data_IF_313340941254
#
_entry.id   IF_313340941254
#
_cell.length_a   1.000
_cell.length_b   1.000
_cell.length_c   1.000
_cell.angle_alpha   90.00
_cell.angle_beta   90.00
_cell.angle_gamma   90.00
#
_symmetry.space_group_name_H-M   'P 1'
#
loop_
_entity.id
_entity.type
_entity.pdbx_description
1 polymer ?
#
# COMPACT_ATOMS: atom_id res chain seq x y z
N UNK A 1 -57.39 16.42 11.48
CA UNK A 1 -55.82 16.43 11.42
C UNK A 1 -54.73 15.56 11.83
N UNK A 2 -54.26 14.24 11.63
CA UNK A 2 -54.11 13.35 11.90
C UNK A 2 -53.14 12.37 11.26
N UNK A 3 -53.19 12.12 9.81
CA UNK A 3 -52.25 11.27 9.06
C UNK A 3 -51.06 11.72 8.42
N UNK A 4 -50.71 13.44 8.05
CA UNK A 4 -50.29 14.21 7.28
C UNK A 4 -48.59 14.50 8.46
N UNK A 5 -48.72 14.16 9.92
CA UNK A 5 -47.42 14.36 10.92
C UNK A 5 -46.65 13.00 11.01
N UNK A 6 -47.26 11.85 10.79
CA UNK A 6 -46.57 10.87 11.06
C UNK A 6 -45.93 10.01 9.76
N UNK A 7 -46.29 10.76 8.87
CA UNK A 7 -44.75 9.86 7.52
C UNK A 7 -43.26 10.93 7.69
N UNK A 8 -43.41 11.85 7.79
CA UNK A 8 -42.63 13.16 7.92
C UNK A 8 -41.29 12.42 8.98
N UNK A 9 -41.27 11.35 9.93
CA UNK A 9 -40.37 11.19 11.03
C UNK A 9 -39.87 9.71 10.61
N UNK A 10 -40.82 9.04 9.93
CA UNK A 10 -39.75 7.78 9.52
C UNK A 10 -38.39 7.91 8.53
N UNK A 11 -38.91 9.01 7.22
CA UNK A 11 -37.89 9.47 7.15
C UNK A 11 -36.86 9.92 7.30
N UNK A 12 -36.90 10.43 8.15
CA UNK A 12 -35.73 11.59 9.09
C UNK A 12 -34.12 10.47 9.97
N UNK A 13 -35.31 9.09 10.41
CA UNK A 13 -34.81 9.03 10.92
C UNK A 13 -34.25 7.32 9.71
N UNK A 14 -33.92 6.87 8.95
CA UNK A 14 -33.48 5.62 8.21
C UNK A 14 -32.51 6.33 7.29
N UNK A 15 -32.40 7.51 7.13
CA UNK A 15 -31.06 8.27 5.83
C UNK A 15 -30.33 9.01 6.59
N UNK A 16 -30.36 9.16 8.20
CA UNK A 16 -28.86 8.96 8.56
C UNK A 16 -28.40 8.65 8.64
N UNK A 17 -28.80 7.01 9.02
CA UNK A 17 -27.89 5.96 9.06
C UNK A 17 -27.19 5.30 8.25
N UNK A 18 -27.76 5.35 6.87
CA UNK A 18 -27.36 5.21 4.91
C UNK A 18 -26.34 6.46 4.69
N UNK A 19 -26.46 7.58 5.06
CA UNK A 19 -25.76 8.56 5.01
C UNK A 19 -24.06 8.59 5.90
N UNK A 20 -24.04 7.93 6.75
CA UNK A 20 -22.64 7.82 7.35
C UNK A 20 -22.03 6.26 7.29
N UNK A 21 -22.47 5.59 6.11
CA UNK A 21 -21.99 4.15 6.01
C UNK A 21 -21.47 4.82 4.78
N UNK A 22 -21.48 6.21 4.05
CA UNK A 22 -21.17 6.24 3.13
C UNK A 22 -20.14 6.87 2.73
N UNK A 23 -19.33 7.33 4.58
CA UNK A 23 -17.70 7.51 4.38
C UNK A 23 -17.34 6.70 4.27
N UNK A 24 -16.93 6.34 3.34
CA UNK A 24 -15.71 5.32 2.71
C UNK A 24 -14.97 5.93 3.21
N UNK A 25 -14.18 5.36 4.64
CA UNK A 25 -12.59 5.95 4.98
C UNK A 25 -11.36 5.18 3.86
N UNK A 26 -11.05 6.16 2.69
CA UNK A 26 -10.14 6.14 1.88
C UNK A 26 -9.12 5.49 2.65
N UNK A 27 -8.68 4.30 2.05
CA UNK A 27 -6.93 4.25 2.62
C UNK A 27 -6.28 4.93 2.79
N UNK A 28 -5.90 5.65 3.28
CA UNK A 28 -4.72 6.26 3.90
C UNK A 28 -3.39 5.74 2.95
N UNK A 29 -3.33 7.08 2.49
CA UNK A 29 -1.86 6.40 0.95
C UNK A 29 -0.49 6.55 1.89
N UNK A 30 0.22 5.59 1.76
CA UNK A 30 1.67 5.67 2.55
C UNK A 30 2.64 6.32 0.76
N UNK A 31 4.03 6.57 1.32
CA UNK A 31 4.71 6.77 0.34
C UNK A 31 5.82 7.28 0.67
N UNK A 32 6.92 6.82 -0.39
CA UNK A 32 8.20 6.70 0.18
C UNK A 32 9.22 6.42 -0.68
N UNK A 33 10.89 6.74 -0.41
CA UNK A 33 11.45 5.63 -0.99
C UNK A 33 13.00 5.59 -0.16
N UNK A 34 14.03 4.51 -0.69
CA UNK A 34 14.88 4.23 -0.32
C UNK A 34 16.12 5.73 -0.66
N UNK A 35 16.32 6.75 0.81
CA UNK A 35 17.85 7.53 0.32
C UNK A 35 18.97 7.33 1.11
N UNK A 36 19.29 6.61 1.46
CA UNK A 36 20.73 5.67 2.14
C UNK A 36 20.12 4.34 2.45
N UNK A 37 21.00 3.15 1.52
CA UNK A 37 21.76 3.57 -0.06
C UNK A 37 20.38 4.02 -1.14
N UNK A 38 20.83 4.86 -1.34
CA UNK A 38 19.85 5.96 -2.48
C UNK A 38 19.16 4.81 -3.82
N UNK A 39 17.76 4.28 -3.48
CA UNK A 39 16.93 3.97 -5.14
C UNK A 39 17.39 4.41 -6.22
N UNK A 40 17.25 3.51 -7.46
CA UNK A 40 17.24 3.72 -8.38
C UNK A 40 16.46 4.77 -9.01
N UNK A 41 14.96 4.75 -8.93
CA UNK A 41 13.71 5.65 -8.42
C UNK A 41 14.03 7.27 -7.98
N UNK A 42 14.95 7.64 -6.98
CA UNK A 42 15.45 8.48 -6.13
C UNK A 42 16.26 9.00 -6.82
N UNK A 43 17.72 7.91 -6.90
CA UNK A 43 18.79 8.83 -7.89
C UNK A 43 18.05 9.26 -9.16
N UNK A 44 17.37 8.71 -9.91
CA UNK A 44 17.05 9.51 -10.94
C UNK A 44 16.08 10.40 -11.14
N UNK A 45 15.16 10.79 -10.06
CA UNK A 45 13.96 11.46 -9.75
C UNK A 45 15.20 12.78 -9.24
N UNK A 46 16.37 12.35 -8.81
CA UNK A 46 17.07 13.75 -8.17
C UNK A 46 18.00 14.44 -9.54
N UNK A 47 18.29 13.49 -10.44
CA UNK A 47 18.99 13.85 -11.48
C UNK A 47 18.43 14.98 -12.79
N UNK A 48 16.92 14.65 -12.15
CA UNK A 48 15.69 15.78 -12.90
C UNK A 48 15.25 15.02 -14.01
N UNK A 49 13.70 14.85 -13.78
CA UNK A 49 12.93 14.05 -14.88
C UNK A 49 12.59 14.19 -16.54
N UNK A 50 13.21 15.57 -16.43
CA UNK A 50 13.13 16.35 -18.15
C UNK A 50 14.10 15.50 -18.82
N UNK A 51 15.25 15.92 -18.33
CA UNK A 51 16.78 15.47 -18.73
C UNK A 51 17.49 14.80 -17.49
N UNK A 52 17.78 14.01 -17.53
CA UNK A 52 18.74 13.47 -16.24
C UNK A 52 20.05 13.47 -17.03
N UNK A 53 20.82 13.24 -16.22
CA UNK A 53 22.39 13.13 -16.35
C UNK A 53 23.03 11.84 -16.65
N UNK A 54 22.75 10.79 -15.85
CA UNK A 54 23.32 9.39 -16.36
C UNK A 54 22.83 9.23 -17.43
N UNK A 55 23.80 7.93 -18.27
CA UNK A 55 23.32 7.06 -19.15
C UNK A 55 22.07 6.28 -18.66
N UNK A 56 21.68 5.44 -17.53
CA UNK A 56 21.18 4.76 -17.29
C UNK A 56 19.75 5.23 -16.49
N UNK A 57 19.11 6.58 -16.19
CA UNK A 57 18.68 7.30 -15.99
C UNK A 57 17.54 8.19 -16.69
N UNK A 58 18.59 8.03 -18.23
CA UNK A 58 18.39 8.61 -19.65
C UNK A 58 17.57 7.26 -20.45
N UNK A 59 17.82 5.94 -20.03
CA UNK A 59 17.10 5.05 -20.31
C UNK A 59 15.92 4.63 -19.77
N UNK A 60 15.77 4.93 -18.40
CA UNK A 60 14.80 4.88 -17.90
C UNK A 60 13.66 5.23 -18.29
N UNK A 61 13.98 6.98 -18.59
CA UNK A 61 13.14 7.75 -19.08
C UNK A 61 12.34 7.56 -20.60
N UNK A 62 13.29 6.87 -21.58
CA UNK A 62 13.43 6.34 -22.53
C UNK A 62 12.27 4.63 -22.43
N UNK A 63 12.51 4.37 -21.91
CA UNK A 63 11.67 3.16 -21.72
C UNK A 63 10.18 3.58 -20.84
N UNK A 64 9.87 4.31 -19.81
CA UNK A 64 8.75 4.43 -19.39
C UNK A 64 8.04 6.30 -19.44
N UNK A 65 8.58 6.91 -20.07
CA UNK A 65 8.55 7.94 -19.95
C UNK A 65 8.79 8.77 -18.27
N UNK A 66 8.46 10.18 -18.27
CA UNK A 66 9.15 11.18 -17.19
C UNK A 66 8.15 10.83 -15.95
N UNK A 67 7.30 10.77 -15.77
CA UNK A 67 5.81 10.45 -14.78
C UNK A 67 6.32 9.35 -14.15
N UNK A 68 7.09 8.53 -13.86
CA UNK A 68 7.68 7.37 -13.16
C UNK A 68 8.37 8.15 -11.97
N UNK A 69 9.28 9.10 -12.47
CA UNK A 69 9.95 9.93 -11.96
C UNK A 69 9.31 11.10 -10.96
N UNK A 70 8.34 11.47 -11.59
CA UNK A 70 7.58 12.53 -10.66
C UNK A 70 6.81 11.80 -9.38
N UNK A 71 6.32 10.48 -9.96
CA UNK A 71 6.05 9.40 -8.69
C UNK A 71 6.77 8.71 -8.18
N UNK A 72 8.05 8.80 -7.76
CA UNK A 72 9.08 8.27 -7.44
C UNK A 72 8.79 7.59 -6.00
N UNK A 73 8.13 8.26 -5.56
CA UNK A 73 7.37 7.76 -3.66
C UNK A 73 6.53 6.50 -4.30
N UNK A 74 5.87 6.44 -5.30
CA UNK A 74 5.03 5.31 -5.52
C UNK A 74 5.36 3.78 -6.10
N UNK A 75 6.82 3.53 -6.31
CA UNK A 75 6.97 1.89 -6.28
C UNK A 75 5.96 0.94 -5.09
N UNK A 76 4.41 0.84 -5.59
CA UNK A 76 3.95 0.15 -4.66
C UNK A 76 2.95 -1.15 -4.92
N UNK A 77 2.59 -1.77 -4.64
CA UNK A 77 1.45 -2.67 -4.75
C UNK A 77 0.56 -2.34 -3.51
N UNK A 78 -0.72 -2.24 -4.13
CA UNK A 78 -2.07 -1.54 -3.28
C UNK A 78 -2.54 -2.69 -2.27
N UNK A 79 -2.30 -4.05 -3.26
CA UNK A 79 -2.65 -5.05 -2.99
C UNK A 79 -1.69 -6.05 -2.38
N UNK A 80 -0.63 -5.70 -1.70
CA UNK A 80 0.61 -7.19 -1.84
C UNK A 80 0.18 -8.14 -0.95
N UNK A 81 -0.45 -7.76 0.40
CA UNK A 81 -0.62 -8.80 1.71
C UNK A 81 0.13 -9.29 2.20
N UNK A 82 1.20 -9.18 2.10
CA UNK A 82 2.94 -10.33 1.82
C UNK A 82 3.25 -11.02 0.95
N UNK A 83 2.20 -10.98 -0.28
CA UNK A 83 2.32 -12.45 -1.21
C UNK A 83 3.64 -11.43 -2.16
N UNK A 84 4.31 -11.03 -2.05
CA UNK A 84 5.34 -10.00 -2.73
C UNK A 84 6.13 -11.10 -4.27
N UNK A 85 6.42 -12.28 -3.55
CA UNK A 85 7.15 -13.37 -4.67
C UNK A 85 5.97 -13.74 -5.40
N UNK A 86 5.06 -13.85 -5.17
CA UNK A 86 3.74 -14.74 -6.38
C UNK A 86 3.29 -13.80 -7.37
N UNK A 87 3.39 -12.09 -6.55
CA UNK A 87 2.95 -11.15 -6.85
C UNK A 87 3.40 -10.40 -8.60
N UNK A 88 4.91 -10.45 -7.81
CA UNK A 88 6.25 -9.87 -8.33
C UNK A 88 7.17 -11.05 -8.99
N UNK A 89 6.60 -10.69 -10.84
CA UNK A 89 7.97 -11.72 -11.43
C UNK A 89 9.46 -11.81 -11.57
N UNK A 90 10.02 -12.91 -11.44
CA UNK A 90 11.80 -12.72 -12.25
C UNK A 90 11.31 -11.68 -13.34
N UNK A 91 12.42 -10.47 -13.19
CA UNK A 91 12.56 -9.67 -13.65
C UNK A 91 11.66 -7.94 -13.52
N UNK A 92 10.45 -8.67 -13.00
CA UNK A 92 10.19 -7.17 -12.54
C UNK A 92 10.28 -6.92 -10.91
N UNK A 93 11.51 -7.10 -10.26
CA UNK A 93 11.24 -7.00 -8.53
C UNK A 93 11.26 -5.11 -8.62
N UNK A 94 12.28 -4.84 -9.52
CA UNK A 94 12.52 -3.32 -9.26
C UNK A 94 11.20 -2.44 -9.42
N UNK A 95 10.57 -2.54 -10.48
CA UNK A 95 9.02 -1.97 -10.95
C UNK A 95 7.83 -2.74 -10.16
N UNK A 96 8.16 -3.20 -8.88
CA UNK A 96 7.26 -3.87 -8.56
C UNK A 96 6.15 -4.52 -9.79
N UNK A 97 6.46 -5.07 -10.70
CA UNK A 97 5.56 -5.73 -11.59
C UNK A 97 4.83 -4.45 -12.10
N UNK A 98 5.14 -3.36 -12.20
CA UNK A 98 4.06 -2.29 -12.94
C UNK A 98 4.69 -1.75 -13.59
N UNK A 99 3.64 -1.99 -14.62
CA UNK A 99 4.20 -1.26 -16.32
C UNK A 99 4.95 0.49 -16.63
N UNK A 100 4.37 0.99 -15.47
CA UNK A 100 4.91 2.25 -14.85
C UNK A 100 6.14 2.92 -14.96
N UNK A 101 6.44 1.49 -13.88
CA UNK A 101 7.79 1.52 -13.55
C UNK A 101 8.99 0.63 -13.98
N UNK A 102 8.32 0.16 -15.65
CA UNK A 102 9.03 -0.76 -16.13
C UNK A 102 10.51 -0.10 -16.77
N UNK A 103 11.26 0.85 -16.86
CA UNK A 103 12.13 1.39 -16.80
C UNK A 103 13.25 0.97 -15.58
N UNK A 104 13.26 0.92 -14.16
CA UNK A 104 13.77 0.37 -13.27
C UNK A 104 14.19 -1.16 -13.19
N UNK A 105 13.56 -1.21 -14.26
CA UNK A 105 14.06 -3.31 -14.66
C UNK A 105 14.60 -3.49 -15.29
N UNK A 106 15.63 -2.54 -16.01
CA UNK A 106 16.96 -2.22 -17.36
C UNK A 106 17.71 -3.09 -16.94
N UNK A 107 18.76 -3.93 -17.42
CA UNK A 107 19.60 -5.11 -16.67
C UNK A 107 21.09 -4.00 -17.40
N UNK A 108 21.41 -3.22 -16.45
CA UNK A 108 22.56 -2.16 -16.76
C UNK A 108 23.41 -2.50 -15.47
N UNK A 109 24.81 -2.06 -15.78
CA UNK A 109 25.90 -2.18 -14.63
C UNK A 109 26.45 -0.99 -14.43
N UNK A 110 25.70 0.08 -15.07
CA UNK A 110 25.63 1.68 -15.24
C UNK A 110 24.91 2.33 -14.36
N UNK A 111 23.64 2.01 -13.69
CA UNK A 111 22.59 2.29 -12.92
C UNK A 111 24.06 3.05 -11.56
N UNK A 112 23.43 4.75 -11.42
CA UNK A 112 23.64 5.33 -10.52
C UNK A 112 23.52 4.38 -8.91
N UNK A 113 24.99 4.30 -7.80
CA UNK A 113 25.33 3.78 -6.90
C UNK A 113 25.72 3.98 -5.52
N UNK A 114 25.39 3.61 -4.74
CA UNK A 114 25.64 4.39 -3.29
C UNK A 114 26.93 3.29 -2.81
N UNK A 115 28.20 3.91 -2.31
CA UNK A 115 29.38 3.14 -1.40
C UNK A 115 28.78 2.75 -0.43
N UNK A 116 29.14 0.95 -0.25
CA UNK A 116 28.03 0.66 1.05
C UNK A 116 29.23 -0.04 1.45
N UNK A 117 29.52 -0.04 3.34
CA UNK A 117 30.39 -1.15 4.06
C UNK A 117 30.25 -2.03 4.42
N UNK A 118 30.36 -3.11 4.73
CA UNK A 118 29.93 -4.42 5.31
C UNK A 118 30.37 -3.63 6.82
N UNK A 119 28.88 -4.23 7.54
CA UNK A 119 29.39 -3.82 9.18
C UNK A 119 28.06 -3.10 9.72
N UNK A 120 28.03 -2.59 10.48
CA UNK A 120 27.03 -1.70 11.32
C UNK A 120 26.50 -0.42 10.08
N UNK A 121 25.07 -0.06 9.41
CA UNK A 121 25.07 0.55 8.55
C UNK A 121 23.69 1.64 8.95
N UNK A 122 23.63 2.77 9.68
CA UNK A 122 22.41 3.28 9.66
C UNK A 122 21.41 3.74 8.56
N UNK A 123 20.32 2.72 7.83
CA UNK A 123 19.21 3.04 6.88
C UNK A 123 18.35 4.27 6.96
N UNK A 124 17.82 5.37 5.97
CA UNK A 124 16.90 5.77 5.79
C UNK A 124 16.50 5.82 4.55
N UNK A 125 14.97 5.64 4.87
CA UNK A 125 13.72 5.46 4.09
C UNK A 125 12.75 7.11 4.06
N UNK A 126 12.88 7.62 3.09
CA UNK A 126 11.95 9.07 2.99
C UNK A 126 10.58 8.78 2.89
N UNK A 127 9.75 8.94 3.40
CA UNK A 127 8.43 8.73 3.68
C UNK A 127 7.81 10.32 3.64
N UNK A 128 7.03 10.11 2.42
CA UNK A 128 6.32 11.60 2.10
C UNK A 128 4.90 11.90 2.91
N UNK A 129 4.25 10.00 3.11
CA UNK A 129 3.34 9.75 3.68
C UNK A 129 3.75 8.65 4.72
N UNK A 130 3.71 8.85 6.13
CA UNK A 130 4.18 7.87 6.69
C UNK A 130 3.12 7.16 7.08
N UNK A 131 3.49 5.64 7.51
CA UNK A 131 2.43 4.31 8.04
C UNK A 131 3.42 3.43 8.68
N UNK A 132 2.36 2.80 9.30
CA UNK A 132 2.94 1.45 10.32
C UNK A 132 3.22 0.38 9.47
N UNK A 133 4.25 -0.17 9.23
CA UNK A 133 4.93 -0.96 8.71
C UNK A 133 6.30 -1.92 9.30
N UNK A 134 6.18 -3.01 8.58
CA UNK A 134 7.48 -3.41 8.50
C UNK A 134 8.55 -3.52 7.13
N UNK A 135 9.85 -3.16 7.77
CA UNK A 135 10.97 -2.25 6.71
C UNK A 135 11.65 -4.18 6.64
N UNK A 136 12.13 -4.33 5.21
CA UNK A 136 13.00 -5.79 5.64
C UNK A 136 14.03 -5.54 4.08
N UNK A 137 15.51 -5.41 4.28
CA UNK A 137 16.50 -5.32 3.68
C UNK A 137 16.88 -6.69 2.95
N UNK A 138 16.77 -6.85 1.81
CA UNK A 138 17.81 -8.15 0.90
C UNK A 138 18.94 -7.50 0.36
N UNK A 139 19.59 -8.64 0.25
CA UNK A 139 20.84 -7.97 -0.70
C UNK A 139 21.34 -9.15 -1.65
N UNK A 140 21.65 -9.03 -3.14
CA UNK A 140 22.02 -9.64 -3.78
C UNK A 140 23.55 -10.75 -3.51
N UNK A 141 23.24 -12.09 -3.22
CA UNK A 141 24.59 -13.34 -3.32
C UNK A 141 25.59 -12.59 -4.44
N UNK A 142 26.54 -13.42 -3.92
CA UNK A 142 27.78 -13.43 -4.23
C UNK A 142 27.72 -13.91 -5.96
N UNK A 143 28.32 -12.78 -6.97
CA UNK A 143 28.35 -13.05 -8.45
C UNK A 143 26.90 -12.88 -8.97
N UNK A 144 26.38 -11.57 -8.35
CA UNK A 144 25.62 -10.95 -8.91
C UNK A 144 26.08 -10.58 -9.50
N UNK A 145 25.18 -10.63 -11.21
CA UNK A 145 25.60 -9.78 -12.49
C UNK A 145 24.67 -8.53 -12.78
N UNK A 146 24.59 -7.31 -13.12
CA UNK A 146 23.77 -6.18 -12.82
C UNK A 146 23.26 -6.36 -14.50
N UNK A 147 24.18 -6.58 -15.56
CA UNK A 147 23.59 -6.79 -17.20
C UNK A 147 22.69 -7.70 -17.03
N UNK A 148 22.54 -9.01 -16.20
CA UNK A 148 21.03 -9.57 -16.46
C UNK A 148 19.67 -8.86 -15.76
N UNK A 149 18.72 -9.41 -15.71
CA UNK A 149 17.41 -9.00 -15.54
C UNK A 149 17.68 -9.56 -13.99
N UNK A 150 16.99 -8.68 -12.52
CA UNK A 150 16.99 -9.25 -11.24
C UNK A 150 16.16 -10.26 -10.90
N UNK A 151 16.28 -11.18 -10.37
CA UNK A 151 15.40 -12.67 -10.35
C UNK A 151 15.12 -12.34 -8.27
N UNK A 152 14.41 -13.45 -7.94
CA UNK A 152 14.32 -13.68 -6.78
C UNK A 152 15.32 -14.27 -5.92
N UNK A 153 15.89 -15.30 -6.93
CA UNK A 153 16.79 -16.44 -6.59
C UNK A 153 17.80 -15.79 -6.41
N UNK A 154 18.46 -14.55 -6.90
CA UNK A 154 19.47 -13.51 -7.08
C UNK A 154 19.92 -13.23 -5.47
N UNK A 155 18.06 -12.80 -4.78
CA UNK A 155 18.62 -12.21 -3.56
C UNK A 155 19.05 -13.80 -2.54
N UNK A 156 19.97 -13.12 -1.53
CA UNK A 156 19.41 -13.74 -0.06
C UNK A 156 18.18 -13.96 -0.03
N UNK A 157 18.06 -15.36 0.73
CA UNK A 157 17.06 -15.92 1.08
C UNK A 157 16.44 -14.92 2.22
N UNK A 158 17.15 -14.94 3.25
CA UNK A 158 16.90 -13.97 4.56
C UNK A 158 17.49 -12.19 4.47
N UNK A 159 16.42 -11.33 4.50
CA UNK A 159 16.92 -9.63 4.47
C UNK A 159 17.83 -10.08 5.95
N UNK A 160 19.09 -8.92 5.27
CA UNK A 160 19.68 -8.61 6.85
C UNK A 160 20.08 -7.49 7.30
N UNK A 161 18.88 -6.87 6.99
CA UNK A 161 18.20 -5.73 8.34
C UNK A 161 16.16 -6.03 7.88
N UNK A 162 15.89 -6.15 9.16
CA UNK A 162 14.42 -6.14 9.54
C UNK A 162 13.71 -5.29 10.69
N UNK A 163 12.88 -4.47 10.23
CA UNK A 163 12.66 -3.33 11.78
C UNK A 163 11.09 -3.37 10.85
N UNK A 164 10.55 -3.32 12.45
CA UNK A 164 9.32 -3.12 12.28
C UNK A 164 8.68 -1.84 13.60
N UNK A 165 7.77 -0.68 12.61
CA UNK A 165 7.80 0.82 12.97
C UNK A 165 8.94 1.27 13.66
N UNK A 166 9.86 1.66 12.42
CA UNK A 166 10.99 2.69 12.93
C UNK A 166 10.68 4.01 13.72
N UNK A 167 11.98 4.66 14.01
CA UNK A 167 11.76 5.86 14.03
C UNK A 167 11.86 6.88 13.03
N UNK A 168 10.84 7.78 13.49
CA UNK A 168 10.95 8.78 11.98
C UNK A 168 11.30 9.91 12.32
N UNK A 169 12.49 9.87 11.37
CA UNK A 169 13.23 11.34 12.07
C UNK A 169 13.30 12.61 10.71
N UNK A 170 13.14 13.92 10.67
CA UNK A 170 13.06 14.61 9.94
C UNK A 170 12.41 14.11 8.51
N UNK A 171 11.52 13.26 8.70
CA UNK A 171 10.54 12.88 7.47
C UNK A 171 11.04 11.36 6.90
N UNK A 172 11.90 10.87 7.19
CA UNK A 172 12.26 9.44 6.78
C UNK A 172 12.63 8.48 8.33
N UNK A 173 12.44 6.89 8.22
CA UNK A 173 12.51 5.76 8.58
C UNK A 173 13.73 5.95 8.63
N UNK A 174 14.07 5.78 9.85
CA UNK A 174 15.80 5.27 10.01
C UNK A 174 15.78 4.34 11.36
N UNK A 175 16.93 3.19 10.84
CA UNK A 175 17.10 2.19 11.45
C UNK A 175 18.28 1.54 10.98
N UNK A 176 18.94 0.53 12.09
CA UNK A 176 20.34 -0.20 12.11
C UNK A 176 20.13 -1.44 11.27
N UNK A 177 21.02 -2.07 10.82
CA UNK A 177 21.59 -2.98 10.09
C UNK A 177 22.65 -3.69 10.39
N UNK A 178 23.31 -4.59 9.81
CA UNK A 178 24.27 -5.37 10.05
C UNK A 178 24.66 -5.49 8.72
N UNK A 179 25.31 -4.85 7.50
CA UNK A 179 25.63 -5.34 6.48
C UNK A 179 26.77 -6.35 6.02
N UNK A 180 25.74 -7.58 5.58
CA UNK A 180 26.90 -8.81 4.66
C UNK A 180 28.14 -8.24 4.23
N UNK A 181 29.23 -9.13 4.79
CA UNK A 181 30.60 -9.09 4.39
C UNK A 181 30.37 -9.79 2.73
N UNK A 182 30.20 -8.26 1.44
CA UNK A 182 30.46 -7.94 0.31
C UNK A 182 31.34 -7.47 -0.35
N UNK A 183 31.64 -7.69 -1.52
CA UNK A 183 32.74 -7.13 -2.63
C UNK A 183 32.36 -6.54 -3.62
N UNK A 184 32.67 -5.51 -4.22
CA UNK A 184 31.97 -5.02 -5.47
C UNK A 184 30.49 -4.51 -5.58
N UNK A 185 30.41 -4.50 -7.19
CA UNK A 185 28.34 -4.04 -7.45
C UNK A 185 27.91 -5.35 -6.69
N UNK A 186 27.30 -4.88 -6.12
CA UNK A 186 25.32 -5.75 -5.52
C UNK A 186 24.45 -4.39 -5.55
N UNK A 187 23.26 -4.98 -5.00
CA UNK A 187 21.79 -4.13 -4.69
C UNK A 187 21.24 -4.66 -4.31
N UNK A 188 20.82 -3.74 -2.91
CA UNK A 188 20.04 -3.53 -2.47
C UNK A 188 18.52 -3.44 -2.25
N UNK A 189 17.71 -4.83 -1.94
CA UNK A 189 15.77 -4.77 -2.59
C UNK A 189 15.45 -4.52 -1.24
N UNK A 190 14.30 -3.35 -0.92
CA UNK A 190 13.84 -2.58 -0.23
C UNK A 190 12.61 -3.48 -0.04
N UNK A 191 11.95 -3.46 0.88
CA UNK A 191 10.39 -4.03 1.17
C UNK A 191 9.74 -3.44 2.30
N UNK A 192 8.66 -2.43 2.33
CA UNK A 192 7.85 -1.90 3.29
C UNK A 192 6.45 -2.22 2.93
N UNK A 193 6.65 -3.40 3.80
CA UNK A 193 4.78 -4.02 3.55
C UNK A 193 4.16 -3.33 4.99
N UNK A 194 3.20 -2.69 4.52
CA UNK A 194 2.07 -2.10 5.52
C UNK A 194 1.55 -3.42 7.09
N UNK A 195 1.43 -2.67 7.80
CA UNK A 195 0.29 -3.16 8.90
C UNK A 195 -0.58 -2.37 8.97
N UNK A 196 -1.49 -1.40 8.31
CA UNK A 196 -2.62 -0.69 8.84
C UNK A 196 -3.26 -1.32 7.43
N UNK A 197 -2.66 -1.51 6.35
CA UNK A 197 -3.49 -1.96 4.47
C UNK A 197 -2.31 -2.87 4.50
N UNK A 198 -3.08 -3.65 2.80
CA UNK A 198 -2.58 -4.92 2.62
C UNK A 198 -1.43 -4.41 1.34
N UNK A 199 -1.42 -2.89 1.69
CA UNK A 199 -0.17 -2.37 0.49
C UNK A 199 1.47 -2.27 1.04
N UNK A 200 2.38 -2.43 0.05
CA UNK A 200 3.86 -2.59 0.06
C UNK A 200 4.54 -1.76 -1.11
N UNK A 201 5.57 -1.34 -0.78
CA UNK A 201 6.54 -0.14 -1.25
C UNK A 201 8.35 -1.47 -1.67
N UNK A 202 8.49 -1.00 -2.69
CA UNK A 202 9.57 -1.60 -3.00
C UNK A 202 10.54 -0.57 -3.81
N UNK A 203 12.13 -0.93 -3.17
CA UNK A 203 13.12 0.18 -4.16
C UNK A 203 14.07 -1.03 -4.41
N UNK A 204 14.39 -0.73 -5.36
CA UNK A 204 15.94 -1.05 -5.87
C UNK A 204 17.29 0.21 -5.70
N UNK A 205 18.20 -0.75 -4.89
CA UNK A 205 19.44 0.32 -4.72
C UNK A 205 20.73 -0.26 -4.88
N UNK A 206 21.26 0.30 -5.92
CA UNK A 206 22.63 -0.40 -6.50
C UNK A 206 23.86 0.61 -5.83
N UNK A 207 24.66 -0.31 -5.10
CA UNK A 207 25.70 -0.15 -4.25
C UNK A 207 27.30 -0.76 -4.53
N UNK A 208 28.14 -0.27 -4.18
CA UNK A 208 29.60 -0.68 -4.53
C UNK A 208 29.88 -1.09 -3.24
N UNK A 209 30.62 -2.44 -2.73
CA UNK A 209 31.66 -2.53 -1.54
C UNK A 209 32.78 -2.32 -1.86
N UNK A 210 33.46 -1.29 -1.57
CA UNK A 210 35.16 -1.36 -2.03
C UNK A 210 35.12 -0.49 -3.34
N UNK A 211 35.88 -1.57 -4.38
CA UNK A 211 36.42 -1.03 -5.99
C UNK A 211 34.99 -1.64 -6.63
N UNK A 212 34.51 -0.69 -7.62
CA UNK A 212 33.58 -1.11 -8.41
C UNK A 212 34.29 -2.07 -9.43
N UNK A 213 34.07 -3.98 -9.58
CA UNK A 213 35.30 -4.46 -10.23
C UNK A 213 33.87 -4.83 -11.86
N UNK A 214 33.15 -3.85 -11.95
CA UNK A 214 32.12 -4.51 -12.68
C UNK A 214 31.94 -3.65 -14.73
N UNK A 215 32.54 -2.16 -14.85
CA UNK A 215 32.47 -1.92 -16.09
C UNK A 215 33.69 -0.93 -16.46
N UNK A 216 33.87 -0.57 -18.00
CA UNK A 216 34.95 0.33 -18.41
C UNK A 216 34.94 1.90 -17.69
N UNK A 217 33.96 1.98 -17.02
CA UNK A 217 33.76 3.39 -16.61
C UNK A 217 33.23 3.52 -15.29
N UNK A 218 33.36 4.13 -13.80
CA UNK A 218 32.77 3.94 -13.20
C UNK A 218 31.39 4.17 -13.19
N UNK A 219 30.79 3.83 -12.73
CA UNK A 219 28.86 4.25 -12.25
C UNK A 219 29.15 5.88 -11.53
N UNK A 220 27.70 6.14 -11.77
CA UNK A 220 27.74 8.03 -10.92
C UNK A 220 27.13 7.63 -9.96
N UNK A 221 27.89 8.44 -8.71
CA UNK A 221 27.47 8.17 -7.26
C UNK A 221 26.34 8.60 -7.11
N UNK A 222 25.46 7.58 -6.86
CA UNK A 222 23.82 8.02 -6.52
C UNK A 222 23.94 9.19 -5.19
N UNK A 223 22.85 10.44 -5.63
CA UNK A 223 22.42 11.17 -4.61
C UNK A 223 20.88 11.07 -4.28
N UNK A 224 20.22 11.35 -3.20
CA UNK A 224 19.20 11.24 -2.58
C UNK A 224 18.27 13.04 -3.14
N UNK A 225 17.36 13.11 -3.82
CA UNK A 225 16.53 14.08 -3.87
C UNK A 225 16.52 14.72 -2.67
N UNK A 226 16.48 16.37 -2.85
CA UNK A 226 16.63 17.48 -2.32
C UNK A 226 15.16 17.88 -1.73
N UNK A 227 14.74 18.17 -0.35
CA UNK A 227 13.51 18.52 -0.52
C UNK A 227 13.09 20.04 -1.64
N UNK A 228 13.79 20.83 -2.40
CA UNK A 228 13.71 21.17 -3.39
C UNK A 228 13.35 20.84 -4.32
N UNK A 229 13.84 19.70 -5.17
CA UNK A 229 13.76 18.51 -5.91
C UNK A 229 12.33 18.29 -5.63
N UNK A 230 12.36 17.97 -4.62
CA UNK A 230 10.76 16.88 -4.14
C UNK A 230 9.71 18.10 -4.02
N UNK A 231 9.75 19.51 -3.65
CA UNK A 231 8.47 20.36 -3.81
C UNK A 231 8.63 20.84 -5.43
N UNK A 232 9.56 21.29 -6.18
CA UNK A 232 9.20 21.19 -7.81
C UNK A 232 8.81 19.93 -8.42
N UNK A 233 9.40 18.68 -8.08
CA UNK A 233 8.05 17.23 -8.64
C UNK A 233 7.05 17.16 -7.96
N UNK A 234 6.61 17.70 -6.87
CA UNK A 234 5.07 17.21 -6.26
C UNK A 234 4.03 18.36 -7.27
N UNK A 235 4.28 19.39 -8.20
CA UNK A 235 2.70 19.98 -8.85
C UNK A 235 2.87 19.03 -10.17
N UNK A 236 3.66 17.81 -10.65
CA UNK A 236 3.76 16.88 -11.76
C UNK A 236 3.46 15.84 -11.16
N UNK A 237 3.37 15.46 -9.94
CA UNK A 237 3.27 13.90 -9.50
C UNK A 237 1.58 13.74 -9.99
N UNK A 238 1.65 12.59 -10.57
CA UNK A 238 -0.01 12.08 -10.00
C UNK A 238 -0.71 11.13 -9.38
N UNK A 239 0.34 11.07 -7.84
CA UNK A 239 0.01 10.52 -6.79
C UNK A 239 -0.61 11.32 -5.99
N UNK A 240 -2.12 11.24 -6.18
CA UNK A 240 -2.44 12.33 -4.59
C UNK A 240 -2.16 11.40 -3.16
N UNK A 241 -1.78 12.76 -2.05
CA UNK A 241 -1.63 11.94 -1.00
C UNK A 241 -2.78 11.48 -0.49
N UNK A 242 -4.19 11.55 -0.89
CA UNK A 242 -5.47 11.11 -0.33
C UNK A 242 -5.49 9.75 -1.29
N UNK A 243 -4.90 9.88 -2.65
CA UNK A 243 -5.72 8.83 -3.66
C UNK A 243 -5.25 7.61 -3.20
N UNK A 244 -5.35 6.30 -4.45
CA UNK A 244 -4.78 5.11 -4.47
C UNK A 244 -3.87 4.93 -5.56
N UNK A 245 -3.05 5.14 -5.33
CA UNK A 245 -1.66 4.81 -6.11
C UNK A 245 -1.86 3.13 -6.76
N UNK A 246 -2.44 3.48 -8.23
CA UNK A 246 -2.83 2.39 -8.99
C UNK A 246 -2.94 3.05 -10.00
N UNK A 247 -2.52 1.73 -11.42
CA UNK A 247 -3.14 2.26 -12.94
C UNK A 247 -4.25 2.45 -13.07
N UNK A 248 -5.32 2.90 -12.13
CA UNK A 248 -6.54 2.56 -12.70
C UNK A 248 -6.41 4.71 -13.25
N UNK A 249 -6.07 4.92 -14.47
CA UNK A 249 -6.10 6.39 -15.04
C UNK A 249 -8.02 6.17 -15.29
N UNK A 250 -8.31 7.42 -14.18
CA UNK A 250 -9.86 7.54 -14.34
C UNK A 250 -9.82 8.76 -15.51
N UNK A 251 -10.58 8.29 -16.71
CA UNK A 251 -10.46 9.44 -17.99
C UNK A 251 -10.58 11.09 -17.68
N UNK A 252 -10.21 11.78 -18.11
CA UNK A 252 -10.62 13.41 -18.29
C UNK A 252 -11.75 13.61 -18.54
N UNK A 253 -12.68 14.25 -18.04
CA UNK A 253 -13.92 14.83 -18.05
C UNK A 253 -13.59 15.34 -19.54
N UNK A 254 -14.81 15.18 -20.56
CA UNK A 254 -14.98 16.22 -21.38
C UNK A 254 -15.63 15.37 -23.01
N UNK A 255 -16.90 15.66 -23.32
CA UNK A 255 -17.09 15.79 -24.68
C UNK A 255 -17.32 14.25 -25.05
N UNK A 256 -18.65 13.72 -25.55
CA UNK A 256 -19.97 13.65 -26.61
C UNK A 256 -19.58 12.12 -27.69
N UNK A 257 -19.91 11.56 -27.62
CA UNK A 257 -21.21 11.10 -29.01
C UNK A 257 -21.86 9.79 -28.71
N UNK A 258 -22.45 10.11 -29.70
CA UNK A 258 -24.02 8.99 -30.07
C UNK A 258 -23.51 7.63 -29.88
N UNK A 259 -24.95 6.96 -29.24
CA UNK A 259 -25.79 6.05 -29.21
C UNK A 259 -25.35 4.63 -30.24
N UNK A 260 -24.81 4.01 -30.52
CA UNK A 260 -24.79 2.71 -31.26
C UNK A 260 -24.61 1.72 -30.07
N UNK A 261 -26.03 0.41 -30.44
CA UNK A 261 -26.03 -0.97 -29.69
C UNK A 261 -25.54 -1.60 -30.60
N UNK A 262 -25.01 -2.59 -30.02
CA UNK A 262 -24.87 -4.14 -30.36
C UNK A 262 -25.18 -4.93 -29.72
N UNK A 263 -25.44 -5.77 -29.39
CA UNK A 263 -25.83 -7.43 -28.58
C UNK A 263 -25.01 -8.06 -28.82
N UNK A 264 -24.97 -9.02 -27.76
CA UNK A 264 -23.98 -10.56 -27.79
C UNK A 264 -23.92 -11.19 -27.12
N UNK A 265 -25.48 -11.43 -26.65
CA UNK A 265 -25.17 -12.91 -26.05
C UNK A 265 -24.60 -14.63 -26.45
N UNK A 266 -24.05 -15.24 -25.26
CA UNK A 266 -24.77 -16.38 -24.77
C UNK A 266 -23.85 -17.56 -23.78
N UNK A 267 -24.72 -18.44 -23.40
CA UNK A 267 -24.07 -18.87 -22.21
C UNK A 267 -22.83 -20.21 -21.62
N UNK A 268 -22.92 -20.68 -20.45
CA UNK A 268 -22.51 -22.18 -20.78
C UNK A 268 -21.73 -22.21 -18.93
N UNK A 269 -22.65 -22.53 -18.15
CA UNK A 269 -22.53 -23.62 -17.09
C UNK A 269 -23.83 -24.96 -17.04
N UNK A 270 -23.63 -25.98 -16.58
CA UNK A 270 -24.11 -26.76 -15.42
C UNK A 270 -22.93 -27.39 -14.65
N UNK A 271 -23.00 -26.85 -13.09
CA UNK A 271 -23.79 -27.93 -11.91
C UNK A 271 -22.95 -28.98 -11.13
N UNK A 272 -22.27 -29.03 -10.21
CA UNK A 272 -23.36 -29.18 -9.08
C UNK A 272 -23.04 -30.54 -8.27
N UNK A 273 -22.18 -30.88 -7.60
CA UNK A 273 -22.66 -31.68 -6.04
C UNK A 273 -22.37 -32.81 -5.99
N UNK A 274 -22.52 -33.69 -4.79
CA UNK A 274 -21.96 -33.20 -3.59
C UNK A 274 -21.54 -34.02 -2.39
N UNK A 275 -21.01 -33.65 -1.28
CA UNK A 275 -20.79 -35.01 -0.45
C UNK A 275 -20.54 -33.65 0.47
N UNK A 276 -21.01 -34.46 2.34
CA UNK A 276 -20.61 -33.42 3.24
C UNK A 276 -19.98 -34.43 4.72
N UNK A 277 -19.27 -33.54 5.72
CA UNK A 277 -19.20 -34.37 6.92
C UNK A 277 -18.76 -32.89 7.75
N UNK A 278 -18.87 -32.20 8.73
CA UNK A 278 -18.61 -32.15 10.06
C UNK A 278 -18.02 -33.00 11.36
N UNK A 279 -17.44 -32.61 12.09
CA UNK A 279 -18.06 -32.18 13.04
C UNK A 279 -17.52 -30.52 13.98
N UNK A 280 -18.17 -30.19 14.86
CA UNK A 280 -18.11 -29.49 16.51
C UNK A 280 -17.25 -28.69 16.72
N UNK A 281 -17.39 -27.44 17.60
CA UNK A 281 -16.89 -27.21 18.14
C UNK A 281 -17.26 -26.74 19.77
N UNK A 282 -15.91 -26.40 20.23
CA UNK A 282 -16.10 -26.14 21.96
C UNK A 282 -15.43 -24.74 22.49
N UNK A 283 -16.38 -23.74 23.07
CA UNK A 283 -15.83 -22.95 23.86
C UNK A 283 -15.12 -22.48 25.04
N UNK A 284 -14.85 -21.27 25.10
CA UNK A 284 -14.46 -20.25 26.01
C UNK A 284 -13.78 -20.73 27.18
N UNK A 285 -12.51 -19.79 27.25
CA UNK A 285 -12.37 -19.19 28.79
C UNK A 285 -11.25 -18.00 29.05
N UNK A 286 -11.44 -16.81 29.48
CA UNK A 286 -10.99 -15.36 29.91
C UNK A 286 -10.58 -15.50 31.49
N UNK A 287 -10.50 -14.32 31.84
CA UNK A 287 -8.77 -13.88 31.28
C UNK A 287 -7.82 -13.25 32.69
N UNK A 288 -7.12 -13.02 32.57
CA UNK A 288 -6.33 -12.10 33.50
C UNK A 288 -5.10 -11.09 33.12
N UNK A 289 -5.03 -10.17 33.94
CA UNK A 289 -4.79 -8.94 34.12
C UNK A 289 -3.22 -8.45 33.54
N UNK A 290 -2.94 -7.18 33.13
CA UNK A 290 -1.76 -6.24 33.19
C UNK A 290 -1.44 -6.04 34.70
N UNK A 291 0.36 -5.10 34.38
CA UNK A 291 0.92 -4.12 34.79
C UNK A 291 1.11 -3.41 33.88
N UNK A 292 1.28 -1.94 34.49
CA UNK A 292 1.67 -0.56 34.30
C UNK A 292 3.32 -0.19 33.10
N UNK A 293 2.92 0.72 32.42
CA UNK A 293 4.07 1.47 31.57
C UNK A 293 4.68 2.70 32.28
N UNK A 294 5.65 2.86 31.79
CA UNK A 294 5.73 4.41 32.30
C UNK A 294 6.17 5.64 30.26
N UNK A 295 5.65 6.72 31.04
CA UNK A 295 5.08 7.39 29.36
C UNK A 295 6.43 8.02 28.87
N UNK A 296 6.01 8.49 27.60
CA UNK A 296 7.33 9.26 26.97
C UNK A 296 5.95 10.18 25.34
N UNK A 297 6.45 11.08 24.84
CA UNK A 297 5.66 12.47 24.16
C UNK A 297 5.42 12.31 22.95
N UNK A 298 4.09 12.53 22.61
CA UNK A 298 3.31 12.40 21.56
C UNK A 298 4.01 13.27 20.27
N UNK A 299 4.29 12.91 19.78
CA UNK A 299 4.56 13.28 17.86
C UNK A 299 2.90 13.12 17.33
N UNK A 300 2.78 13.95 16.05
CA UNK A 300 1.44 13.70 15.74
C UNK A 300 1.55 12.96 14.97
N UNK A 301 1.08 11.23 14.87
CA UNK A 301 1.01 10.77 14.18
C UNK A 301 -0.65 10.50 13.90
N UNK A 302 -0.62 10.80 11.88
CA UNK A 302 -2.72 10.93 12.11
C UNK A 302 -3.43 9.89 12.52
N UNK A 303 -4.05 10.01 13.13
CA UNK A 303 -4.70 9.47 14.16
C UNK A 303 -6.04 9.08 13.74
N UNK A 304 -5.88 8.75 12.55
CA UNK A 304 -7.60 8.15 12.53
C UNK A 304 -7.60 6.75 12.97
N UNK A 305 -7.71 6.39 14.32
CA UNK A 305 -8.01 5.55 14.89
C UNK A 305 -9.19 6.09 16.30
N UNK A 306 -10.03 5.64 16.51
CA UNK A 306 -11.12 6.09 17.34
C UNK A 306 -10.65 6.02 18.92
N UNK A 307 -10.95 7.84 19.36
CA UNK A 307 -11.08 7.73 21.05
C UNK A 307 -11.48 6.47 21.61
N UNK A 308 -11.88 7.00 22.81
CA UNK A 308 -12.39 6.02 23.47
C UNK A 308 -14.13 6.43 23.68
N UNK A 309 -14.96 7.21 23.02
CA UNK A 309 -15.85 7.81 22.37
C UNK A 309 -16.45 6.30 21.52
N UNK A 310 -15.87 5.85 20.73
CA UNK A 310 -15.58 5.25 19.75
C UNK A 310 -16.82 3.59 20.15
N UNK A 311 -16.39 3.16 21.40
CA UNK A 311 -17.19 2.16 21.65
C UNK A 311 -18.22 2.74 22.17
N UNK A 312 -18.72 3.59 22.60
CA UNK A 312 -19.99 3.91 23.16
C UNK A 312 -20.98 3.96 22.23
N UNK A 313 -20.64 4.72 20.64
CA UNK A 313 -21.22 4.96 19.61
C UNK A 313 -21.36 3.17 19.14
N UNK A 314 -20.61 2.24 18.98
CA UNK A 314 -20.50 1.07 18.57
C UNK A 314 -21.69 0.02 19.18
N UNK A 315 -21.99 0.67 20.84
CA UNK A 315 -22.42 -0.18 21.78
C UNK A 315 -23.92 0.59 21.36
N UNK A 316 -23.99 1.69 21.29
CA UNK A 316 -25.34 2.82 20.59
C UNK A 316 -25.64 2.05 19.57
N UNK A 317 -25.37 1.64 18.80
CA UNK A 317 -26.02 1.55 17.38
C UNK A 317 -26.26 0.39 17.26
N UNK A 318 -25.35 -1.04 17.71
CA UNK A 318 -26.07 -2.38 18.38
C UNK A 318 -27.54 -2.49 18.99
N UNK A 319 -27.43 -1.74 20.19
CA UNK A 319 -28.71 -1.11 20.58
C UNK A 319 -29.78 -1.03 19.96
N UNK A 320 -29.56 -0.01 19.28
CA UNK A 320 -30.65 0.59 18.42
C UNK A 320 -31.48 -0.24 16.92
N UNK A 321 -30.44 -1.20 16.53
CA UNK A 321 -30.76 -1.65 15.40
C UNK A 321 -32.11 -3.36 16.15
N UNK A 322 -31.30 -3.55 17.43
CA UNK A 322 -32.41 -4.96 18.46
C UNK A 322 -33.14 -4.00 18.77
N UNK A 323 -33.85 -2.83 19.10
CA UNK A 323 -34.83 -2.18 19.27
C UNK A 323 -35.83 -2.11 17.96
N UNK A 324 -34.77 -1.95 17.05
CA UNK A 324 -35.38 -1.64 15.28
C UNK A 324 -35.93 -3.17 15.51
N UNK A 325 -35.53 -4.12 15.28
CA UNK A 325 -35.85 -5.34 15.12
C UNK A 325 -37.11 -6.09 15.83
N UNK A 326 -37.30 -5.79 16.96
CA UNK A 326 -38.36 -5.84 17.84
C UNK A 326 -39.94 -5.09 17.70
N UNK A 327 -39.61 -3.95 17.48
CA UNK A 327 -40.70 -3.53 16.93
C UNK A 327 -41.54 -3.43 15.57
N UNK A 328 -40.50 -4.17 14.65
CA UNK A 328 -41.14 -4.48 12.95
C UNK A 328 -41.48 -6.16 13.78
N UNK A 329 -41.20 -6.75 14.21
CA UNK A 329 -41.70 -8.22 14.60
C UNK A 329 -42.78 -8.06 15.72
N UNK A 330 -43.16 -7.02 16.43
CA UNK A 330 -44.33 -6.80 17.61
C UNK A 330 -45.53 -6.20 16.49
N UNK A 331 -45.09 -5.67 15.51
CA UNK A 331 -46.69 -4.83 14.76
C UNK A 331 -46.60 -5.84 13.72
N UNK A 332 -45.89 -6.90 13.22
CA UNK A 332 -46.66 -7.61 12.61
C UNK A 332 -47.47 -8.84 13.09
N UNK A 333 -47.10 -9.25 14.44
CA UNK A 333 -47.70 -10.51 15.12
C UNK A 333 -49.29 -9.25 15.27
N UNK A 334 -49.31 -7.84 15.55
CA UNK A 334 -50.66 -7.81 15.73
C UNK A 334 -51.83 -7.58 14.80
N UNK A 335 -50.97 -7.46 13.35
CA UNK A 335 -51.73 -7.23 12.10
C UNK A 335 -52.33 -9.16 11.74
N UNK A 336 -51.73 -10.11 12.34
CA UNK A 336 -52.69 -11.61 12.35
C UNK A 336 -53.22 -11.78 13.01
N UNK A 337 -53.24 -11.42 14.29
CA UNK A 337 -54.46 -11.78 15.36
C UNK A 337 -55.64 -10.80 14.88
N UNK A 338 -55.70 -9.83 14.38
CA UNK A 338 -56.92 -8.73 13.75
C UNK A 338 -57.80 -9.62 12.63
N UNK A 339 -57.01 -10.34 11.67
CA UNK A 339 -57.56 -11.00 10.68
C UNK A 339 -58.52 -12.46 10.97
N UNK A 340 -57.76 -12.84 12.20
CA UNK A 340 -58.81 -14.63 12.45
C UNK A 340 -60.19 -14.22 12.91
N UNK A 341 -60.60 -13.44 12.78
CA UNK A 341 -62.33 -13.62 13.97
C UNK A 341 -63.20 -13.33 12.92
N UNK A 342 -63.75 -14.30 12.03
CA UNK A 342 -65.05 -14.18 11.82
C UNK A 342 -65.14 -15.59 10.74
N UNK A 343 -65.89 -16.58 11.14
CA UNK A 343 -66.35 -17.43 11.15
C UNK A 343 -65.94 -18.51 11.81
N UNK A 344 -67.44 -18.82 12.84
CA UNK A 344 -68.87 -19.85 12.28
C UNK A 344 -69.72 -20.45 13.14
N UNK A 345 -71.24 -19.76 12.90
CA UNK A 345 -72.17 -20.36 13.23
C UNK A 345 -73.01 -20.43 14.73
#
# INVERSE_FOLDING_TARGET
MTARRKVTTVAALGLAPLALAGLATAPASAHGSMTDPVSRISACFAEGPESPDSAACKALVAAGGTQPLYDWNEVNIANAAGNHKQLIPDGKLCSAGRDKYKGLDLPRADWPSSALASGNHTFRYKATAPHKGTFELYLTKDGYDPTKPLKWSDLEEKPFAKVTNPALENGAYVFDGIVPNKSGRHLVYSIWQRSDSPEAFYTCSDVVFGKDSGGNAPAPSASAPSEQDIEQGAEKSTVDHGGHGGDDHGEPAGAGTDAGTDAGTDAGKPAEQPAENAPEAKAADEPAAAPAAPETSGENLAATGGDSSTTYLAIGGAAALAVGAAALFGLGRRRTVAAGGRHSR
#
